data_IF_917502689839
#
_entry.id   IF_917502689839
#
_cell.length_a   1.000
_cell.length_b   1.000
_cell.length_c   1.000
_cell.angle_alpha   90.00
_cell.angle_beta   90.00
_cell.angle_gamma   90.00
#
_symmetry.space_group_name_H-M   'P 1'
#
loop_
_entity.id
_entity.type
_entity.pdbx_description
1 polymer ?
#
# COMPACT_ATOMS: atom_id res chain seq x y z
N UNK A 1 1.91 29.10 -2.68
CA UNK A 1 1.93 30.18 -3.05
C UNK A 1 1.26 30.27 -4.14
N UNK A 2 -0.41 31.42 -4.62
CA UNK A 2 -0.86 31.39 -6.06
C UNK A 2 -0.51 32.08 -6.95
N UNK A 3 -0.25 31.57 -8.03
CA UNK A 3 -0.06 32.17 -9.15
C UNK A 3 -1.06 32.02 -10.06
N UNK A 4 -1.13 33.47 -10.85
CA UNK A 4 -2.41 33.81 -11.51
C UNK A 4 -1.74 33.61 -12.86
N UNK A 5 -3.06 32.94 -13.70
CA UNK A 5 -2.49 32.61 -15.11
C UNK A 5 -3.54 33.15 -16.35
N UNK A 6 -3.18 33.69 -17.26
CA UNK A 6 -3.56 34.56 -17.99
C UNK A 6 -4.02 33.46 -19.11
N UNK A 7 -5.38 32.93 -19.60
CA UNK A 7 -5.87 32.11 -20.28
C UNK A 7 -6.65 32.89 -21.28
N UNK A 8 -6.60 32.47 -22.70
CA UNK A 8 -7.15 32.42 -24.14
C UNK A 8 -8.17 31.68 -23.92
N UNK A 9 -9.68 32.15 -24.05
CA UNK A 9 -10.68 31.51 -23.89
C UNK A 9 -11.17 30.88 -25.47
N UNK A 10 -11.87 29.61 -24.98
CA UNK A 10 -11.89 28.83 -26.18
C UNK A 10 -10.41 28.25 -26.85
N UNK A 11 -9.45 28.81 -26.13
CA UNK A 11 -7.98 27.60 -26.65
C UNK A 11 -7.76 27.14 -26.09
N UNK A 12 -6.98 25.97 -25.99
CA UNK A 12 -6.06 25.09 -25.40
C UNK A 12 -4.69 25.60 -25.29
N UNK A 13 -4.42 26.34 -23.95
CA UNK A 13 -3.38 27.00 -23.16
C UNK A 13 -2.58 26.18 -22.75
N UNK A 14 -1.29 25.60 -23.00
CA UNK A 14 -0.24 24.99 -22.40
C UNK A 14 0.59 25.55 -21.67
N UNK A 15 0.77 25.35 -20.31
CA UNK A 15 1.92 25.83 -19.74
C UNK A 15 2.75 25.06 -19.34
N UNK A 16 3.93 25.42 -19.12
CA UNK A 16 5.18 24.74 -19.13
C UNK A 16 5.78 25.05 -17.70
N UNK A 17 5.81 24.20 -16.91
CA UNK A 17 6.40 24.47 -15.51
C UNK A 17 8.37 24.08 -15.65
N UNK A 18 8.99 25.11 -14.94
CA UNK A 18 10.43 24.77 -14.88
C UNK A 18 10.88 25.11 -13.46
N UNK A 19 11.18 24.74 -12.28
CA UNK A 19 11.50 24.72 -11.29
C UNK A 19 13.55 25.42 -11.49
N UNK A 20 13.54 26.09 -10.67
CA UNK A 20 15.00 26.69 -10.52
C UNK A 20 15.43 26.40 -8.74
N UNK A 21 16.58 26.10 -9.08
CA UNK A 21 16.95 26.77 -7.16
C UNK A 21 17.81 27.78 -7.19
N UNK A 22 18.05 28.10 -5.83
CA UNK A 22 18.52 29.39 -6.04
C UNK A 22 19.68 30.11 -6.00
N UNK A 23 20.51 28.76 -6.95
CA UNK A 23 21.75 29.58 -7.82
C UNK A 23 21.12 29.76 -9.09
N UNK A 24 20.00 29.28 -9.40
CA UNK A 24 19.46 29.38 -10.94
C UNK A 24 19.33 28.36 -11.75
N UNK A 25 20.43 27.04 -11.09
CA UNK A 25 20.33 25.77 -11.63
C UNK A 25 18.64 25.60 -12.17
N UNK A 26 18.32 24.90 -13.25
CA UNK A 26 17.29 24.09 -13.65
C UNK A 26 17.13 23.00 -12.59
N UNK A 27 15.61 22.19 -12.15
CA UNK A 27 15.44 21.27 -11.12
C UNK A 27 14.85 20.44 -12.23
N UNK A 28 14.64 18.95 -11.97
CA UNK A 28 13.68 18.22 -12.85
C UNK A 28 12.47 18.11 -11.98
N UNK A 29 11.55 18.40 -12.67
CA UNK A 29 9.59 18.74 -11.89
C UNK A 29 8.89 17.72 -13.18
N UNK A 30 7.94 16.99 -12.06
CA UNK A 30 6.78 16.52 -12.87
C UNK A 30 5.59 16.77 -12.47
N UNK A 31 4.10 17.39 -13.27
CA UNK A 31 4.58 17.33 -14.67
C UNK A 31 5.14 18.63 -15.18
N UNK A 32 6.18 18.00 -16.53
CA UNK A 32 6.73 19.48 -17.16
C UNK A 32 5.88 20.58 -17.83
N UNK A 33 4.69 20.43 -17.98
CA UNK A 33 3.75 20.58 -18.87
C UNK A 33 2.04 20.58 -18.32
N UNK A 34 1.00 21.30 -17.66
CA UNK A 34 -0.49 21.21 -18.01
C UNK A 34 -0.88 22.01 -19.39
N UNK A 35 -2.29 21.62 -19.54
CA UNK A 35 -3.30 22.31 -20.28
C UNK A 35 -4.21 22.64 -19.94
N UNK A 36 -4.94 23.95 -19.96
CA UNK A 36 -6.44 24.10 -19.48
C UNK A 36 -6.72 24.89 -20.76
N UNK A 37 -8.42 24.53 -21.09
CA UNK A 37 -9.28 24.95 -22.05
C UNK A 37 -10.63 25.45 -21.19
N UNK A 38 -10.67 26.67 -21.16
CA UNK A 38 -12.24 27.20 -20.66
C UNK A 38 -13.12 26.58 -21.50
N UNK A 39 -13.98 25.98 -20.80
CA UNK A 39 -15.70 25.38 -20.87
C UNK A 39 -15.21 23.99 -21.22
N UNK A 40 -14.03 23.60 -20.97
CA UNK A 40 -13.79 21.56 -21.25
C UNK A 40 -13.41 21.41 -19.63
N UNK A 41 -14.06 20.76 -19.07
CA UNK A 41 -13.63 20.00 -17.75
C UNK A 41 -12.65 19.18 -18.77
N UNK A 42 -11.21 19.42 -18.62
CA UNK A 42 -10.08 18.57 -18.76
C UNK A 42 -10.48 17.48 -17.58
N UNK A 43 -10.84 16.29 -18.17
CA UNK A 43 -10.78 14.63 -16.96
C UNK A 43 -9.62 15.05 -15.70
N UNK A 44 -9.78 15.52 -15.03
CA UNK A 44 -9.16 15.28 -13.86
C UNK A 44 -7.71 14.37 -14.24
N UNK A 45 -6.69 14.59 -13.54
CA UNK A 45 -5.52 13.86 -13.68
C UNK A 45 -5.53 12.42 -13.39
N UNK A 46 -4.87 11.69 -13.84
CA UNK A 46 -4.94 10.07 -13.66
C UNK A 46 -3.98 10.07 -12.60
N UNK A 47 -4.40 9.35 -11.50
CA UNK A 47 -3.62 8.47 -10.75
C UNK A 47 -2.28 7.72 -11.14
N UNK A 48 -1.02 8.66 -10.25
CA UNK A 48 0.25 7.95 -10.82
C UNK A 48 0.17 6.74 -10.59
N UNK A 49 -0.15 6.04 -9.25
CA UNK A 49 0.29 5.16 -8.62
C UNK A 49 -1.24 4.34 -7.57
N UNK A 50 -1.22 2.90 -7.90
CA UNK A 50 -2.21 2.93 -6.89
C UNK A 50 -2.32 3.04 -5.70
N UNK A 51 -3.51 3.63 -4.70
CA UNK A 51 -3.41 3.70 -3.27
C UNK A 51 -3.44 2.74 -2.84
N UNK A 52 -2.69 1.96 -1.94
CA UNK A 52 -3.09 0.91 -1.04
C UNK A 52 -2.81 0.91 0.39
N UNK A 53 -3.21 0.03 1.28
CA UNK A 53 -3.21 0.11 2.73
C UNK A 53 -2.29 -0.80 2.66
N UNK A 54 -1.59 -1.41 4.07
CA UNK A 54 -0.95 -2.35 4.85
C UNK A 54 -1.75 -3.57 5.48
N UNK A 55 -2.09 -4.26 5.15
CA UNK A 55 -2.93 -4.93 5.63
C UNK A 55 -2.01 -6.73 6.27
N UNK A 56 -2.56 -7.29 7.38
CA UNK A 56 -1.91 -8.69 7.69
C UNK A 56 -2.71 -10.05 6.55
N UNK A 57 -2.46 -10.47 5.40
CA UNK A 57 -2.85 -11.12 4.57
C UNK A 57 -3.20 -12.33 5.79
N UNK A 58 -4.73 -13.12 5.35
CA UNK A 58 -5.02 -14.08 6.31
C UNK A 58 -4.84 -15.62 6.27
N UNK A 59 -4.38 -15.51 4.86
CA UNK A 59 -3.30 -17.12 4.63
C UNK A 59 -2.19 -16.75 4.97
N UNK A 60 -1.36 -16.09 4.82
CA UNK A 60 0.03 -16.40 4.91
C UNK A 60 0.43 -15.72 5.95
N UNK A 61 -0.14 -15.00 6.75
CA UNK A 61 -0.32 -14.16 7.67
C UNK A 61 0.72 -13.09 7.98
N UNK A 62 1.58 -12.60 6.77
CA UNK A 62 2.47 -11.62 6.17
C UNK A 62 1.61 -10.45 5.87
N UNK A 63 2.44 -9.22 6.57
CA UNK A 63 2.04 -8.08 5.88
C UNK A 63 2.04 -7.67 4.50
N UNK A 64 1.18 -7.26 4.08
CA UNK A 64 0.96 -7.05 2.42
C UNK A 64 0.56 -5.61 2.37
N UNK A 65 0.63 -5.12 0.77
CA UNK A 65 -0.48 -3.81 0.37
C UNK A 65 -1.26 -4.52 -0.67
N UNK A 66 -2.70 -4.32 0.13
CA UNK A 66 -3.47 -4.17 -0.88
C UNK A 66 -4.31 -3.19 -1.26
N UNK A 67 -4.87 -2.94 -2.59
CA UNK A 67 -5.43 -1.69 -3.19
C UNK A 67 -6.42 -1.11 -2.47
N UNK A 68 -7.24 -0.09 -2.53
CA UNK A 68 -8.41 0.66 -2.68
C UNK A 68 -9.10 0.20 -3.70
N UNK A 69 -10.06 -0.83 -3.77
CA UNK A 69 -11.05 -0.48 -4.63
C UNK A 69 -11.37 0.96 -5.86
N UNK A 70 -11.38 1.28 -6.37
CA UNK A 70 -11.78 2.74 -7.10
C UNK A 70 -10.73 4.06 -7.39
N UNK A 71 -9.24 3.12 -6.39
CA UNK A 71 -7.90 4.32 -6.92
C UNK A 71 -6.82 3.54 -6.95
N UNK A 72 -6.99 2.51 -7.97
CA UNK A 72 -6.23 1.91 -9.03
C UNK A 72 -5.33 2.92 -9.89
N UNK A 73 -4.08 3.01 -10.14
CA UNK A 73 -3.33 3.66 -11.08
C UNK A 73 -4.20 3.89 -12.23
N UNK A 74 -4.38 5.07 -12.85
CA UNK A 74 -4.88 5.93 -13.97
C UNK A 74 -6.14 5.84 -13.60
N UNK A 75 -7.12 6.06 -12.60
CA UNK A 75 -7.68 6.30 -12.29
C UNK A 75 -8.17 7.92 -12.19
N UNK A 76 -8.96 8.32 -13.00
CA UNK A 76 -9.15 10.22 -13.06
C UNK A 76 -9.54 10.81 -11.76
N UNK A 77 -9.19 11.66 -11.43
CA UNK A 77 -9.80 12.50 -10.04
C UNK A 77 -10.10 13.39 -10.51
N UNK A 78 -11.50 13.55 -9.69
CA UNK A 78 -11.49 12.66 -8.81
C UNK A 78 -11.70 11.21 -8.47
N UNK A 79 -11.68 11.27 -7.50
CA UNK A 79 -12.03 8.99 -7.41
C UNK A 79 -12.24 9.14 -6.09
N UNK A 80 -13.12 7.75 -5.79
CA UNK A 80 -12.89 7.67 -4.36
C UNK A 80 -12.99 6.04 -4.50
N UNK A 81 -12.34 5.62 -3.55
CA UNK A 81 -11.68 3.75 -3.02
C UNK A 81 -12.31 3.65 -2.34
N UNK A 82 -12.81 2.68 -1.68
CA UNK A 82 -12.68 1.91 -1.04
C UNK A 82 -12.62 0.58 -0.27
N UNK A 83 -12.16 0.32 1.05
CA UNK A 83 -11.76 -1.42 1.26
C UNK A 83 -12.46 -1.98 2.26
N UNK A 84 -13.05 -2.78 2.48
CA UNK A 84 -14.02 -3.50 2.71
C UNK A 84 -13.55 -4.46 3.59
N UNK A 85 -14.75 -5.06 4.93
CA UNK A 85 -14.01 -6.41 5.95
C UNK A 85 -13.01 -6.13 6.71
N UNK A 86 -12.26 -4.71 6.51
CA UNK A 86 -10.94 -4.66 7.58
C UNK A 86 -11.55 -5.07 8.84
N UNK A 87 -10.29 -5.85 9.51
CA UNK A 87 -10.61 -6.51 11.16
C UNK A 87 -9.83 -5.96 11.93
N UNK A 88 -10.15 -5.25 13.09
CA UNK A 88 -9.42 -4.32 14.21
C UNK A 88 -8.36 -5.56 14.53
N UNK A 89 -7.18 -5.39 14.88
CA UNK A 89 -6.15 -6.39 15.19
C UNK A 89 -5.91 -6.92 16.82
N UNK A 90 -6.60 -5.72 17.40
CA UNK A 90 -6.92 -5.63 19.04
C UNK A 90 -7.92 -4.58 19.53
N UNK A 91 -8.21 -4.86 20.35
CA UNK A 91 -9.54 -3.99 21.25
C UNK A 91 -9.09 -2.53 21.01
N UNK A 92 -10.01 -1.54 21.24
CA UNK A 92 -9.18 -0.03 21.41
C UNK A 92 -10.88 0.43 22.78
N UNK A 93 -9.83 0.93 23.43
CA UNK A 93 -10.96 1.01 24.82
C UNK A 93 -11.05 2.80 24.67
N UNK A 94 -12.35 3.32 24.76
CA UNK A 94 -12.35 4.61 24.92
C UNK A 94 -12.05 5.56 26.53
N UNK A 95 -10.74 6.55 26.03
CA UNK A 95 -9.85 7.13 27.02
C UNK A 95 -9.35 6.77 27.29
N UNK A 96 -8.94 5.03 27.07
CA UNK A 96 -7.28 4.74 26.74
C UNK A 96 -6.41 4.97 25.91
N UNK A 97 -5.08 4.74 25.95
CA UNK A 97 -3.87 5.24 24.93
C UNK A 97 -3.84 4.25 24.04
N UNK A 98 -4.93 3.25 23.90
CA UNK A 98 -5.09 2.09 23.21
C UNK A 98 -4.75 2.86 21.60
N UNK A 99 -4.61 2.42 20.27
CA UNK A 99 -4.80 2.72 19.44
C UNK A 99 -4.64 1.97 18.16
N UNK A 100 -5.20 2.09 16.94
CA UNK A 100 -4.76 1.01 15.41
C UNK A 100 -3.94 2.47 14.31
N UNK A 101 -3.32 1.78 13.69
CA UNK A 101 -2.75 2.60 12.61
C UNK A 101 -3.20 1.88 11.45
N UNK A 102 -3.38 2.41 10.33
CA UNK A 102 -4.09 1.96 9.17
C UNK A 102 -2.52 2.86 8.05
N UNK A 103 -1.41 2.29 7.83
CA UNK A 103 -0.75 2.97 6.49
C UNK A 103 -1.06 2.90 5.78
N UNK A 104 -0.82 3.98 4.82
CA UNK A 104 -1.41 4.22 3.30
C UNK A 104 -0.44 4.71 2.54
N UNK A 105 -0.19 3.61 1.05
CA UNK A 105 0.82 3.92 0.53
C UNK A 105 0.76 3.85 -0.98
N UNK A 106 1.12 4.91 -1.83
CA UNK A 106 1.21 5.07 -3.52
C UNK A 106 2.12 3.71 -3.90
N UNK A 107 1.74 2.97 -5.03
CA UNK A 107 2.75 2.30 -5.53
C UNK A 107 2.00 0.82 -6.23
N UNK A 108 2.67 -0.16 -5.81
CA UNK A 108 2.31 -1.48 -6.47
C UNK A 108 1.82 -2.48 -6.08
N UNK A 109 0.33 -3.16 -5.68
CA UNK A 109 -0.28 -3.93 -4.84
C UNK A 109 0.46 -5.11 -4.63
N UNK A 110 -0.14 -5.84 -3.25
CA UNK A 110 0.61 -7.19 -3.41
C UNK A 110 2.24 -7.48 -3.01
N UNK A 111 2.55 -6.27 -2.99
CA UNK A 111 4.30 -6.07 -2.51
C UNK A 111 4.30 -5.54 -1.01
N UNK A 112 5.81 -5.64 -0.61
CA UNK A 112 6.39 -5.22 0.42
C UNK A 112 6.39 -3.66 0.85
N UNK A 113 5.85 -3.03 1.86
CA UNK A 113 5.37 -1.70 2.29
C UNK A 113 6.68 -1.16 2.35
N UNK A 114 7.76 -1.20 2.20
CA UNK A 114 9.27 -0.47 1.72
C UNK A 114 9.51 -0.19 0.36
N UNK A 115 8.73 -1.11 -0.29
CA UNK A 115 8.93 -0.94 -1.71
C UNK A 115 8.17 0.13 -2.50
N UNK A 116 7.06 0.65 -1.84
CA UNK A 116 6.04 1.44 -2.06
C UNK A 116 6.60 3.00 -0.98
N UNK A 117 5.91 3.79 -1.67
CA UNK A 117 5.69 5.25 -0.95
C UNK A 117 4.94 5.38 0.22
N UNK A 118 5.14 5.31 1.31
CA UNK A 118 4.22 5.80 2.35
C UNK A 118 3.68 7.27 2.38
N UNK A 119 2.18 7.62 2.25
CA UNK A 119 1.81 8.47 2.04
C UNK A 119 1.30 9.35 3.68
N UNK A 120 0.84 8.75 4.27
CA UNK A 120 0.29 8.94 5.72
C UNK A 120 -0.30 7.30 6.26
N UNK A 121 -0.55 7.80 7.62
CA UNK A 121 -1.22 6.79 8.61
C UNK A 121 -2.58 7.22 8.77
N UNK A 122 -3.69 6.71 8.92
CA UNK A 122 -4.61 6.53 9.94
C UNK A 122 -4.64 6.06 11.27
N UNK A 123 -4.16 6.83 12.47
CA UNK A 123 -4.40 6.65 13.58
C UNK A 123 -5.69 6.92 13.99
N UNK A 124 -6.39 5.54 14.63
CA UNK A 124 -7.90 5.24 15.44
C UNK A 124 -7.38 5.36 16.81
N UNK A 125 -7.52 6.35 17.76
CA UNK A 125 -7.39 6.13 19.11
C UNK A 125 -8.58 5.77 19.98
N UNK A 126 -8.10 5.54 21.28
CA UNK A 126 -9.38 5.41 22.62
C UNK A 126 -9.99 6.39 23.02
N UNK A 127 -9.78 7.93 22.10
CA UNK A 127 -10.54 8.76 22.17
C UNK A 127 -11.26 9.59 21.23
N UNK A 128 -11.19 8.69 20.02
CA UNK A 128 -12.02 8.83 18.70
C UNK A 128 -13.11 8.02 18.95
N UNK A 129 -13.56 7.00 19.62
CA UNK A 129 -14.25 5.97 19.81
C UNK A 129 -15.02 5.99 20.86
N UNK A 130 -16.78 6.23 20.31
CA UNK A 130 -17.43 6.65 21.51
C UNK A 130 -17.91 5.35 22.46
N UNK A 131 -17.32 4.09 22.01
CA UNK A 131 -17.86 3.04 22.88
C UNK A 131 -16.19 1.92 22.40
N UNK A 132 -16.28 1.25 23.21
CA UNK A 132 -14.99 -0.18 23.22
C UNK A 132 -15.48 -0.75 21.78
N UNK A 133 -14.67 -0.58 20.98
CA UNK A 133 -14.05 -1.55 20.12
C UNK A 133 -13.57 -3.03 20.00
N UNK A 134 -13.95 -4.01 19.74
CA UNK A 134 -13.74 -5.26 20.33
C UNK A 134 -12.48 -5.71 19.55
N UNK A 135 -11.39 -6.48 19.46
CA UNK A 135 -11.09 -7.42 18.53
C UNK A 135 -11.58 -8.53 17.76
N UNK A 136 -11.04 -8.50 16.11
CA UNK A 136 -11.95 -8.90 15.18
C UNK A 136 -13.35 -7.98 14.45
N UNK A 137 -13.42 -6.62 15.15
CA UNK A 137 -14.30 -5.76 14.62
C UNK A 137 -14.31 -5.46 13.47
N UNK A 138 -15.60 -5.55 12.33
CA UNK A 138 -15.36 -4.97 11.17
C UNK A 138 -15.21 -3.42 10.76
N UNK A 139 -14.59 -3.25 9.92
CA UNK A 139 -14.45 -1.47 9.53
C UNK A 139 -14.69 -1.67 7.68
N UNK A 140 -15.20 -0.53 7.54
CA UNK A 140 -15.17 -0.44 5.66
C UNK A 140 -14.26 1.04 5.77
N UNK A 141 -12.89 1.17 5.22
CA UNK A 141 -12.18 2.41 4.67
C UNK A 141 -12.57 3.08 3.45
N UNK A 142 -13.26 3.90 3.26
CA UNK A 142 -13.41 4.77 1.78
C UNK A 142 -12.08 6.21 1.98
N UNK A 143 -11.81 6.21 0.80
CA UNK A 143 -10.67 7.40 0.73
C UNK A 143 -11.45 7.66 -0.29
N UNK A 144 -11.39 9.34 -0.51
CA UNK A 144 -11.62 10.05 -1.56
C UNK A 144 -10.19 10.92 -1.86
N UNK A 145 -10.68 11.20 -3.55
CA UNK A 145 -8.91 11.87 -3.88
C UNK A 145 -9.81 12.99 -4.59
N UNK A 146 -9.90 14.37 -4.15
CA UNK A 146 -10.22 16.01 -4.78
C UNK A 146 -9.50 15.72 -6.22
N UNK A 147 -9.67 16.94 -7.45
CA UNK A 147 -8.99 17.38 -8.25
C UNK A 147 -7.51 17.98 -7.74
N UNK A 148 -7.34 18.37 -6.48
CA UNK A 148 -6.41 19.56 -6.25
C UNK A 148 -5.22 17.72 -5.72
N UNK A 149 -5.59 16.30 -5.43
CA UNK A 149 -5.30 15.55 -5.01
C UNK A 149 -5.08 15.85 -3.74
N UNK A 150 -6.24 16.32 -2.57
CA UNK A 150 -5.86 16.12 -1.78
C UNK A 150 -6.98 14.97 -0.90
N UNK A 151 -6.20 14.05 0.06
CA UNK A 151 -6.94 12.78 0.52
C UNK A 151 -7.72 13.18 1.55
N UNK A 152 -9.17 12.76 1.98
CA UNK A 152 -9.75 12.41 2.73
C UNK A 152 -10.46 11.41 3.06
N UNK A 153 -11.17 11.42 4.05
CA UNK A 153 -11.93 9.90 3.83
C UNK A 153 -12.51 9.42 5.35
N UNK A 154 -13.34 8.23 5.60
CA UNK A 154 -14.25 7.80 6.84
C UNK A 154 -13.60 6.56 7.04
N UNK A 155 -13.55 6.37 8.21
CA UNK A 155 -13.65 4.78 8.63
C UNK A 155 -14.83 4.12 9.22
N UNK A 156 -16.08 3.50 8.63
CA UNK A 156 -17.38 3.07 9.00
C UNK A 156 -16.97 1.95 10.37
N UNK A 157 -16.96 2.26 11.53
CA UNK A 157 -17.09 0.56 12.49
C UNK A 157 -18.44 0.35 12.31
N UNK A 158 -18.37 -0.73 11.77
CA UNK A 158 -19.92 -1.58 11.66
C UNK A 158 -20.57 -2.30 13.09
N UNK A 159 -20.00 -2.83 13.66
CA UNK A 159 -19.98 -3.52 14.82
C UNK A 159 -20.19 -2.31 15.72
N UNK A 160 -19.94 -1.02 15.62
CA UNK A 160 -20.47 0.11 16.56
C UNK A 160 -21.47 0.84 15.83
N UNK A 161 -21.61 0.51 14.62
CA UNK A 161 -22.34 1.63 14.13
C UNK A 161 -21.86 2.95 14.00
N UNK A 162 -20.92 3.36 13.62
CA UNK A 162 -19.97 4.60 14.26
C UNK A 162 -19.14 4.63 12.89
N UNK A 163 -19.12 6.28 12.43
CA UNK A 163 -18.47 6.89 11.30
C UNK A 163 -17.54 7.47 11.77
N UNK A 164 -16.32 7.97 11.48
CA UNK A 164 -14.98 8.36 12.23
C UNK A 164 -14.46 8.86 10.41
N UNK A 165 -14.67 10.81 10.16
CA UNK A 165 -14.06 11.11 9.13
C UNK A 165 -12.59 11.11 9.92
N UNK A 166 -11.77 11.50 8.89
CA UNK A 166 -10.45 11.89 8.80
C UNK A 166 -9.80 12.68 7.46
N UNK A 167 -9.45 13.66 7.86
CA UNK A 167 -7.96 14.29 6.67
C UNK A 167 -6.54 13.25 6.25
N UNK A 168 -5.56 13.53 5.15
CA UNK A 168 -4.38 12.57 5.10
C UNK A 168 -3.73 14.23 4.78
N UNK A 169 -3.17 14.35 5.42
CA UNK A 169 -2.19 15.24 5.99
C UNK A 169 -0.73 14.55 5.05
N UNK A 170 -0.01 14.65 3.77
CA UNK A 170 0.52 14.48 3.04
C UNK A 170 2.21 15.13 3.67
N UNK A 171 1.56 15.95 4.38
CA UNK A 171 3.11 16.99 4.79
C UNK A 171 3.42 16.01 5.91
N UNK A 172 2.66 15.15 6.60
CA UNK A 172 2.95 14.53 7.68
C UNK A 172 3.98 13.10 7.52
N UNK A 173 4.26 12.84 6.14
CA UNK A 173 4.71 11.48 5.26
C UNK A 173 6.23 11.29 5.63
N UNK A 174 6.61 11.75 6.83
CA UNK A 174 8.14 11.47 7.01
C UNK A 174 8.55 10.47 7.22
N UNK A 175 9.87 10.01 6.86
CA UNK A 175 10.11 9.01 7.38
C UNK A 175 11.15 8.77 8.49
N UNK A 176 10.49 8.34 9.30
CA UNK A 176 10.47 8.28 10.77
C UNK A 176 11.58 7.17 11.24
N UNK A 177 12.23 7.50 11.95
CA UNK A 177 13.50 6.37 12.51
C UNK A 177 12.58 5.19 12.81
N UNK A 178 11.54 5.16 13.53
CA UNK A 178 10.99 3.94 14.31
C UNK A 178 10.65 3.28 12.78
N UNK A 179 9.80 3.82 12.01
CA UNK A 179 9.66 2.75 10.66
C UNK A 179 10.63 2.44 9.82
N UNK A 180 11.87 3.14 10.13
CA UNK A 180 13.09 2.34 9.53
C UNK A 180 13.51 1.16 10.31
N UNK A 181 13.53 1.57 11.62
CA UNK A 181 14.23 0.54 12.34
C UNK A 181 12.66 -0.67 12.03
N UNK A 182 11.59 -0.98 12.02
CA UNK A 182 10.61 -1.65 11.73
C UNK A 182 10.80 -1.95 10.30
N UNK A 183 10.98 -1.94 9.54
CA UNK A 183 11.17 -2.48 8.24
C UNK A 183 12.92 -3.42 8.30
N UNK A 184 14.00 -2.74 8.95
CA UNK A 184 15.01 -3.28 9.07
C UNK A 184 14.93 -4.62 9.56
N UNK A 185 14.30 -4.34 11.08
CA UNK A 185 13.50 -5.73 11.84
C UNK A 185 12.86 -6.79 11.06
N UNK A 186 11.65 -6.35 10.16
CA UNK A 186 10.95 -7.39 9.84
C UNK A 186 11.98 -7.96 8.04
N UNK A 187 13.06 -7.44 7.96
CA UNK A 187 13.79 -7.65 6.49
C UNK A 187 15.12 -8.65 7.38
N UNK A 188 14.96 -8.67 8.52
CA UNK A 188 16.20 -9.62 9.34
C UNK A 188 15.26 -10.63 9.24
N UNK A 189 14.12 -10.94 10.24
CA UNK A 189 13.34 -12.03 10.24
C UNK A 189 13.27 -12.89 8.92
N UNK A 190 13.06 -12.24 7.62
CA UNK A 190 12.88 -12.92 6.77
C UNK A 190 14.47 -13.63 6.38
N UNK A 191 15.33 -13.08 6.83
CA UNK A 191 17.19 -13.49 6.65
C UNK A 191 17.00 -15.76 6.62
N UNK A 192 16.28 -15.65 7.64
CA UNK A 192 16.27 -16.81 7.98
C UNK A 192 15.79 -18.44 7.07
N UNK A 193 14.44 -17.60 6.16
CA UNK A 193 13.87 -18.65 5.06
C UNK A 193 14.51 -18.80 4.02
N UNK A 194 15.65 -17.49 3.79
CA UNK A 194 16.56 -17.48 2.27
C UNK A 194 17.97 -18.96 2.49
N UNK A 195 17.83 -19.26 1.10
CA UNK A 195 19.14 -20.04 1.07
C UNK A 195 20.64 -19.00 1.60
N UNK A 196 21.53 -20.25 1.57
CA UNK A 196 22.69 -19.95 2.21
C UNK A 196 23.40 -18.69 1.57
N UNK A 197 23.48 -18.91 0.16
CA UNK A 197 24.15 -18.07 -0.77
C UNK A 197 23.81 -16.36 -0.50
N UNK A 198 22.01 -16.57 -0.46
CA UNK A 198 21.37 -15.05 -0.47
C UNK A 198 21.52 -14.78 0.72
N UNK A 199 20.92 -15.24 1.50
CA UNK A 199 21.25 -15.15 3.15
C UNK A 199 22.62 -14.08 3.18
N UNK A 200 24.00 -14.28 3.04
CA UNK A 200 24.93 -13.61 3.03
C UNK A 200 24.89 -12.49 2.42
N UNK A 201 24.49 -12.66 0.75
CA UNK A 201 24.38 -11.39 0.29
C UNK A 201 23.37 -10.01 1.11
N UNK A 202 22.21 -11.19 0.74
CA UNK A 202 21.22 -9.74 1.82
C UNK A 202 21.56 -9.41 3.32
N UNK A 203 22.58 -10.14 3.95
CA UNK A 203 23.08 -9.65 5.87
C UNK A 203 24.07 -8.78 5.19
N UNK A 204 25.02 -8.97 4.19
CA UNK A 204 25.95 -8.20 4.09
C UNK A 204 25.24 -6.19 3.73
N UNK A 205 23.89 -6.60 2.78
CA UNK A 205 23.32 -5.20 2.19
C UNK A 205 22.84 -4.75 3.37
N UNK A 206 21.90 -5.26 4.37
CA UNK A 206 21.64 -4.53 5.68
C UNK A 206 22.61 -4.60 6.48
N UNK A 207 23.55 -4.84 6.87
CA UNK A 207 24.63 -4.35 7.56
C UNK A 207 25.02 -2.67 6.93
N UNK A 208 25.24 -2.70 5.91
CA UNK A 208 25.64 -1.34 4.57
C UNK A 208 24.13 -0.24 5.31
N UNK A 209 22.60 -0.99 5.43
CA UNK A 209 21.29 0.10 5.37
C UNK A 209 21.70 0.54 7.24
N UNK A 210 22.06 -0.33 8.16
CA UNK A 210 22.23 -0.40 8.92
C UNK A 210 23.04 0.89 9.53
N UNK A 211 24.35 0.69 8.99
CA UNK A 211 25.44 1.53 9.27
C UNK A 211 25.47 3.08 8.87
N UNK A 212 23.98 2.88 7.41
CA UNK A 212 24.20 4.47 7.03
C UNK A 212 23.22 4.99 7.53
N UNK A 213 22.34 4.44 8.55
CA UNK A 213 21.35 4.88 9.06
C UNK A 213 21.65 5.51 10.64
N UNK A 214 22.22 4.67 11.30
CA UNK A 214 23.01 4.99 12.54
C UNK A 214 23.88 5.89 12.42
N UNK A 215 24.63 6.52 11.37
CA UNK A 215 25.67 7.65 11.08
C UNK A 215 25.32 8.59 10.89
N UNK A 216 23.71 8.32 10.03
CA UNK A 216 23.61 10.03 9.52
C UNK A 216 21.74 9.45 9.95
N UNK A 217 21.46 10.05 11.27
CA UNK A 217 20.25 10.58 11.77
C UNK A 217 19.48 12.05 11.28
N UNK A 218 19.80 12.22 10.00
CA UNK A 218 19.24 13.34 9.28
C UNK A 218 18.24 12.59 8.09
N UNK A 219 17.58 13.79 7.52
CA UNK A 219 16.58 13.43 6.83
C UNK A 219 17.23 12.90 5.36
N UNK A 220 18.21 12.97 4.79
CA UNK A 220 19.16 12.57 4.15
C UNK A 220 19.44 11.18 4.23
N UNK A 221 20.54 11.28 5.72
CA UNK A 221 20.61 9.49 5.55
C UNK A 221 19.32 8.65 5.98
N UNK A 222 18.20 9.13 6.41
CA UNK A 222 17.06 8.32 6.20
C UNK A 222 17.03 7.74 4.81
N UNK A 223 16.47 8.64 4.02
CA UNK A 223 16.35 8.71 2.24
C UNK A 223 17.45 7.72 1.46
N UNK A 224 18.58 7.63 2.07
CA UNK A 224 19.92 7.06 1.66
C UNK A 224 19.25 5.73 2.77
N UNK A 225 19.19 5.61 3.28
CA UNK A 225 18.81 4.12 4.50
C UNK A 225 18.06 3.30 3.49
N UNK A 226 16.67 4.42 3.60
CA UNK A 226 15.27 3.79 2.68
C UNK A 226 15.95 3.18 1.13
N UNK A 227 16.47 3.94 0.27
CA UNK A 227 16.94 3.36 -0.96
C UNK A 227 17.53 2.16 -0.87
N UNK A 228 18.32 2.15 -0.05
CA UNK A 228 19.52 0.51 0.17
C UNK A 228 18.42 -0.37 0.78
N UNK A 229 17.60 -0.18 1.24
CA UNK A 229 16.73 -1.13 2.10
C UNK A 229 15.77 -1.86 0.88
N UNK A 230 15.32 -1.01 0.27
CA UNK A 230 14.38 -0.83 -0.91
C UNK A 230 14.95 -2.25 -1.95
N UNK A 231 16.67 -2.01 -2.48
CA UNK A 231 16.89 -2.85 -2.58
C UNK A 231 17.01 -4.39 -2.50
N UNK A 232 17.38 -4.22 -0.98
CA UNK A 232 17.85 -5.48 -0.35
C UNK A 232 16.06 -5.89 -0.44
N UNK A 233 15.01 -4.98 -0.11
CA UNK A 233 13.72 -5.96 -0.24
C UNK A 233 13.08 -6.51 -1.21
N UNK A 234 13.75 -5.71 -2.52
CA UNK A 234 13.68 -6.16 -4.25
C UNK A 234 14.11 -7.66 -4.14
N UNK A 235 15.83 -7.55 -3.59
CA UNK A 235 16.30 -8.96 -4.39
C UNK A 235 15.48 -10.12 -2.79
N UNK A 236 14.83 -10.03 -1.82
CA UNK A 236 13.85 -11.06 -1.17
C UNK A 236 12.93 -11.57 -1.83
N UNK A 237 12.35 -9.99 -2.31
CA UNK A 237 10.85 -10.03 -3.35
C UNK A 237 11.03 -11.24 -4.34
N UNK A 238 11.63 -11.15 -5.17
CA UNK A 238 12.03 -11.95 -6.24
C UNK A 238 12.64 -13.11 -5.72
N UNK A 239 13.25 -13.13 -4.67
CA UNK A 239 13.36 -14.80 -4.21
C UNK A 239 12.28 -15.46 -3.66
N UNK A 240 11.49 -14.87 -2.67
CA UNK A 240 10.11 -15.60 -2.76
C UNK A 240 9.28 -15.79 -3.71
N UNK A 241 8.94 -14.91 -4.91
CA UNK A 241 8.42 -14.79 -5.78
C UNK A 241 8.48 -16.29 -6.23
N UNK A 242 9.99 -16.22 -6.89
CA UNK A 242 10.32 -17.77 -7.31
C UNK A 242 10.36 -19.42 -6.73
N UNK A 243 10.17 -18.99 -5.08
CA UNK A 243 10.00 -20.09 -4.04
C UNK A 243 8.48 -20.43 -3.73
N UNK A 244 7.70 -18.86 -3.45
CA UNK A 244 6.89 -19.31 -3.34
C UNK A 244 5.61 -19.77 -4.22
N UNK A 245 5.57 -19.93 -5.46
CA UNK A 245 4.29 -20.43 -6.63
C UNK A 245 4.93 -21.60 -6.97
N UNK A 246 6.08 -22.51 -7.03
CA UNK A 246 6.09 -23.66 -6.90
C UNK A 246 5.60 -24.36 -5.96
N UNK A 247 5.70 -23.85 -4.68
CA UNK A 247 4.99 -24.64 -3.56
C UNK A 247 3.46 -24.32 -3.23
N UNK A 248 3.02 -23.07 -4.05
CA UNK A 248 1.50 -22.88 -3.97
C UNK A 248 1.00 -24.12 -4.89
N UNK A 249 1.79 -24.04 -6.21
CA UNK A 249 1.34 -24.62 -7.30
C UNK A 249 1.27 -26.39 -6.78
N UNK A 250 1.86 -27.06 -6.43
CA UNK A 250 1.89 -27.89 -5.53
C UNK A 250 0.97 -28.41 -3.93
N UNK A 251 1.11 -27.44 -3.42
CA UNK A 251 -0.17 -27.33 -2.35
C UNK A 251 -1.88 -27.09 -3.30
N UNK A 252 -1.84 -26.72 -4.15
CA UNK A 252 -2.93 -26.57 -5.00
C UNK A 252 -3.52 -28.27 -5.86
N UNK A 253 -2.37 -28.60 -6.46
CA UNK A 253 -2.42 -30.17 -7.13
C UNK A 253 -2.71 -30.90 -5.89
N UNK A 254 -2.33 -30.70 -4.42
CA UNK A 254 -2.45 -31.91 -3.48
C UNK A 254 -3.78 -31.80 -2.72
N UNK A 255 -4.44 -29.97 -2.45
CA UNK A 255 -6.03 -29.86 -2.57
C UNK A 255 -7.17 -30.17 -3.64
N UNK A 256 -6.46 -30.16 -4.74
CA UNK A 256 -7.42 -30.47 -6.04
C UNK A 256 -7.59 -31.96 -6.17
N UNK A 257 -6.47 -32.72 -6.04
CA UNK A 257 -6.02 -34.53 -5.78
C UNK A 257 -7.33 -34.95 -4.35
N UNK A 258 -7.01 -34.33 -3.46
CA UNK A 258 -7.98 -34.31 -2.26
C UNK A 258 -9.14 -34.48 -2.47
N UNK A 259 -10.28 -33.10 -3.31
CA UNK A 259 -10.89 -32.95 -3.52
C UNK A 259 -11.64 -33.76 -4.71
N UNK A 260 -10.69 -34.09 -6.02
CA UNK A 260 -11.15 -34.70 -6.37
C UNK A 260 -11.64 -36.59 -6.45
N UNK A 261 -10.73 -37.33 -5.04
CA UNK A 261 -10.78 -38.22 -4.01
C UNK A 261 -12.25 -38.14 -3.29
N UNK A 262 -12.68 -36.93 -2.38
CA UNK A 262 -14.03 -37.26 -1.95
C UNK A 262 -14.74 -37.03 -3.17
N UNK A 263 -14.89 -36.20 -4.18
CA UNK A 263 -15.65 -36.01 -4.93
C UNK A 263 -16.37 -37.81 -5.64
N UNK A 264 -15.22 -38.59 -5.90
CA UNK A 264 -15.48 -39.86 -6.21
C UNK A 264 -15.94 -40.91 -5.22
N UNK A 265 -15.46 -40.63 -4.12
CA UNK A 265 -16.26 -41.28 -2.71
C UNK A 265 -17.87 -41.13 -2.67
N UNK A 266 -17.82 -39.89 -2.46
CA UNK A 266 -19.30 -39.30 -2.01
C UNK A 266 -19.78 -38.34 -3.02
N UNK A 267 -19.67 -37.53 -4.36
CA UNK A 267 -19.64 -36.56 -4.93
C UNK A 267 -21.03 -37.31 -6.11
N UNK A 268 -21.92 -36.15 -6.39
CA UNK A 268 -22.59 -36.10 -7.54
C UNK A 268 -22.84 -35.32 -8.26
N UNK A 269 -23.41 -35.38 -9.60
CA UNK A 269 -23.18 -35.05 -10.98
C UNK A 269 -23.29 -33.17 -10.86
N UNK A 270 -23.42 -32.58 -10.05
CA UNK A 270 -22.98 -31.02 -10.18
C UNK A 270 -21.67 -31.18 -9.07
N UNK A 271 -21.68 -31.21 -8.20
CA UNK A 271 -19.76 -31.73 -7.31
C UNK A 271 -18.72 -32.52 -8.71
N UNK A 272 -18.97 -32.86 -9.51
CA UNK A 272 -18.49 -33.73 -10.56
C UNK A 272 -18.29 -32.32 -11.58
N UNK A 273 -19.32 -31.72 -12.15
CA UNK A 273 -18.92 -30.77 -12.59
C UNK A 273 -18.87 -29.16 -12.15
N UNK A 274 -18.19 -29.08 -10.64
CA UNK A 274 -17.62 -28.36 -10.20
C UNK A 274 -15.93 -28.33 -10.13
N UNK A 275 -15.61 -30.01 -9.90
CA UNK A 275 -14.51 -30.27 -9.55
C UNK A 275 -13.84 -30.58 -11.31
N UNK A 276 -14.58 -31.11 -12.60
CA UNK A 276 -13.83 -30.50 -13.77
C UNK A 276 -13.69 -29.37 -14.04
N UNK A 277 -14.57 -27.97 -13.71
CA UNK A 277 -14.24 -26.37 -13.78
C UNK A 277 -13.46 -26.01 -13.54
N UNK A 278 -12.37 -26.36 -12.12
CA UNK A 278 -11.57 -26.00 -11.26
C UNK A 278 -10.64 -26.58 -12.15
N UNK A 279 -11.08 -28.10 -12.39
CA UNK A 279 -9.29 -28.67 -13.19
C UNK A 279 -9.21 -28.05 -14.46
N UNK A 280 -10.16 -27.03 -15.40
CA UNK A 280 -9.85 -26.65 -16.38
C UNK A 280 -9.17 -25.49 -15.90
N UNK A 281 -9.18 -24.82 -14.83
CA UNK A 281 -8.31 -23.68 -14.79
C UNK A 281 -7.23 -24.08 -14.30
N UNK A 282 -6.80 -25.14 -13.84
CA UNK A 282 -5.51 -25.52 -13.23
C UNK A 282 -4.61 -25.66 -13.93
N UNK A 283 -5.16 -25.93 -15.36
CA UNK A 283 -4.39 -26.36 -16.33
C UNK A 283 -4.16 -25.09 -17.15
#
# INVERSE_FOLDING_TARGET
EVIELAIVENENNIFTIQLYNEKGDKLECEPKSFSIKEGTVAGGAPLPHTICIEVIDKLTKKKILKPLVGLEKTKTLPATGVFNDLKSKKQIRPGMDDFIDIPIYQGEPFTKAVLNNHVSTIRITGNDLPVLLAENSVANLTIEIDRSNIMSGKVNFIDIDFEMPFEVNTNESKLTDEWLDEQINETENILDDLDFDKKEEVKKDLNKVKNSFENKKTEAGRLEARSELQKVAKVIDDFESKNEWPKLEDELKEEYYRLEKANNDLGNHKTTQLVNHIKSQLE
#
